data_IF_687336853177
#
_entry.id   IF_687336853177
#
_cell.length_a   1.000
_cell.length_b   1.000
_cell.length_c   1.000
_cell.angle_alpha   90.00
_cell.angle_beta   90.00
_cell.angle_gamma   90.00
#
_symmetry.space_group_name_H-M   'P 1'
#
loop_
_entity.id
_entity.type
_entity.pdbx_description
1 polymer ?
#
# COMPACT_ATOMS: atom_id res chain seq x y z
N UNK A 1 6.34 -21.37 -3.05
CA UNK A 1 5.06 -21.06 -2.46
C UNK A 1 4.87 -19.38 -2.46
N UNK A 2 3.62 -19.56 -2.24
CA UNK A 2 3.03 -18.24 -2.14
C UNK A 2 2.50 -18.23 -0.67
N UNK A 3 2.49 -16.98 -0.04
CA UNK A 3 2.42 -16.91 1.71
C UNK A 3 2.38 -14.87 1.86
N UNK A 4 0.92 -15.00 2.60
CA UNK A 4 1.01 -13.71 2.68
C UNK A 4 1.39 -13.93 4.57
N UNK A 5 1.95 -12.45 4.56
CA UNK A 5 2.75 -12.24 5.95
C UNK A 5 2.20 -10.93 6.48
N UNK A 6 1.78 -10.94 7.46
CA UNK A 6 1.62 -10.01 8.59
C UNK A 6 3.33 -8.75 8.72
N UNK A 7 3.21 -7.44 8.28
CA UNK A 7 4.40 -6.59 8.82
C UNK A 7 4.06 -6.41 9.93
N UNK A 8 5.23 -5.91 10.82
CA UNK A 8 5.10 -5.01 11.71
C UNK A 8 5.43 -2.85 11.17
N UNK A 9 5.40 -2.18 11.67
CA UNK A 9 5.51 -1.00 11.23
C UNK A 9 5.51 -0.13 12.59
N UNK A 10 6.15 0.84 12.43
CA UNK A 10 6.77 2.05 13.25
C UNK A 10 5.91 3.29 13.16
N UNK A 11 5.23 3.79 14.50
CA UNK A 11 4.59 4.90 14.05
C UNK A 11 2.80 4.57 14.34
N UNK A 12 1.77 5.69 13.91
CA UNK A 12 0.47 5.69 13.90
C UNK A 12 -0.05 5.87 12.92
N UNK A 13 -0.95 5.64 12.43
CA UNK A 13 -1.81 6.04 11.28
C UNK A 13 -2.89 7.80 11.74
N UNK A 14 -2.07 8.47 11.99
CA UNK A 14 -2.56 9.63 12.61
C UNK A 14 -2.32 11.15 11.68
N UNK A 15 -3.43 11.85 11.19
CA UNK A 15 -3.28 13.13 10.86
C UNK A 15 -1.95 13.64 10.75
N UNK A 16 -0.98 13.77 9.83
CA UNK A 16 0.50 14.16 9.04
C UNK A 16 1.38 13.27 9.72
N UNK A 17 1.35 12.06 10.75
CA UNK A 17 2.28 11.30 10.48
C UNK A 17 2.73 10.71 9.55
N UNK A 18 3.85 9.96 10.01
CA UNK A 18 4.72 9.14 9.13
C UNK A 18 4.90 7.83 9.56
N UNK A 19 4.71 6.78 8.65
CA UNK A 19 4.76 5.25 9.39
C UNK A 19 5.55 4.65 8.53
N UNK A 20 7.06 4.10 9.17
CA UNK A 20 7.25 3.36 8.62
C UNK A 20 7.38 1.63 8.73
N UNK A 21 7.27 0.72 7.55
CA UNK A 21 7.05 -0.55 7.49
C UNK A 21 8.21 -1.10 6.90
N UNK A 22 9.15 -1.51 7.85
CA UNK A 22 10.78 -2.18 7.25
C UNK A 22 10.19 -3.68 6.81
N UNK A 23 10.45 -3.73 5.37
CA UNK A 23 10.39 -5.10 4.68
C UNK A 23 11.11 -6.08 5.40
N UNK A 24 10.86 -7.12 6.05
CA UNK A 24 11.98 -7.95 6.90
C UNK A 24 11.96 -9.34 5.33
N UNK A 25 13.32 -9.78 5.19
CA UNK A 25 13.24 -10.63 3.96
C UNK A 25 12.66 -12.07 4.82
N UNK A 26 11.58 -12.10 4.77
CA UNK A 26 10.57 -13.33 5.21
C UNK A 26 10.50 -14.15 4.14
N UNK A 27 10.58 -13.61 2.92
CA UNK A 27 10.68 -14.05 1.36
C UNK A 27 11.49 -14.11 0.56
N UNK A 28 11.19 -15.04 -0.64
CA UNK A 28 12.85 -14.52 -1.49
C UNK A 28 12.30 -13.36 -2.42
N UNK A 29 11.00 -13.09 -3.05
CA UNK A 29 10.54 -12.07 -3.65
C UNK A 29 9.37 -11.59 -3.04
N UNK A 30 8.99 -10.39 -3.01
CA UNK A 30 7.92 -9.39 -2.63
C UNK A 30 7.23 -9.02 -3.77
N UNK A 31 5.75 -9.31 -4.35
CA UNK A 31 4.94 -9.56 -4.50
C UNK A 31 4.33 -8.27 -4.25
N UNK A 32 3.23 -8.14 -3.52
CA UNK A 32 2.20 -6.98 -3.45
C UNK A 32 2.19 -7.03 -2.04
N UNK A 33 1.78 -5.98 -1.63
CA UNK A 33 1.67 -4.84 -0.01
C UNK A 33 -0.09 -4.63 -0.02
N UNK A 34 -0.48 -4.93 1.20
CA UNK A 34 -1.80 -4.04 1.14
C UNK A 34 -2.49 -4.03 2.68
N UNK A 35 -3.11 -2.98 3.11
CA UNK A 35 -3.28 -2.46 4.45
C UNK A 35 -4.54 -2.99 4.29
N UNK A 36 -5.39 -3.10 5.50
CA UNK A 36 -6.20 -4.34 6.32
C UNK A 36 -6.70 -2.92 7.76
N UNK A 37 -8.08 -3.09 7.99
CA UNK A 37 -8.43 -2.39 8.78
C UNK A 37 -9.67 -2.01 8.73
N UNK A 38 -10.21 -1.10 10.01
CA UNK A 38 -11.59 -0.41 10.44
C UNK A 38 -11.26 0.94 9.68
N UNK A 39 -12.54 1.33 9.59
CA UNK A 39 -12.44 2.51 9.22
C UNK A 39 -11.55 3.09 8.12
N UNK A 40 -10.81 2.82 7.72
CA UNK A 40 -10.09 2.72 6.06
C UNK A 40 -10.42 3.95 5.31
N UNK A 41 -11.73 3.59 4.58
CA UNK A 41 -11.88 4.21 3.60
C UNK A 41 -13.59 4.47 4.33
N UNK A 42 -13.84 4.93 5.27
CA UNK A 42 -15.24 5.16 6.09
C UNK A 42 -15.88 6.14 5.20
N UNK A 43 -16.84 6.82 4.60
CA UNK A 43 -17.71 7.45 3.42
C UNK A 43 -17.92 8.49 4.79
N UNK A 44 -18.34 8.14 6.45
CA UNK A 44 -18.95 9.07 7.32
C UNK A 44 -17.87 9.54 8.07
N UNK A 45 -16.53 9.51 7.79
CA UNK A 45 -15.69 10.02 8.23
C UNK A 45 -15.63 11.49 7.27
N UNK A 46 -15.09 12.64 7.58
CA UNK A 46 -15.09 13.50 6.45
C UNK A 46 -13.69 13.97 5.91
N UNK A 47 -12.76 12.71 6.70
CA UNK A 47 -11.37 12.28 5.72
C UNK A 47 -11.18 11.28 6.03
N UNK A 48 -11.72 9.92 5.02
CA UNK A 48 -10.67 8.75 5.30
C UNK A 48 -9.11 8.62 4.87
N UNK A 49 -8.37 8.06 5.74
CA UNK A 49 -6.61 8.06 5.39
C UNK A 49 -6.33 7.85 3.95
N UNK A 50 -7.19 7.23 2.79
CA UNK A 50 -6.52 6.85 1.92
C UNK A 50 -7.52 7.27 0.96
N UNK A 51 -8.43 8.42 1.89
CA UNK A 51 -9.64 8.81 0.36
C UNK A 51 -9.02 9.82 -0.96
N UNK A 52 -9.09 9.79 -2.23
CA UNK A 52 -8.53 11.11 -2.77
C UNK A 52 -9.26 12.32 -2.87
N UNK A 53 -10.35 12.40 -1.99
CA UNK A 53 -11.26 13.62 -1.90
C UNK A 53 -10.43 14.86 -1.18
N UNK A 54 -9.87 15.42 -2.50
CA UNK A 54 -9.64 16.90 -2.20
C UNK A 54 -10.56 17.36 -2.69
N UNK A 55 -11.63 18.06 -1.55
CA UNK A 55 -12.56 18.85 -1.56
C UNK A 55 -11.75 20.02 -1.88
N UNK A 56 -12.41 20.91 -3.16
CA UNK A 56 -11.78 21.90 -3.98
C UNK A 56 -11.41 22.86 -2.83
N UNK A 57 -11.96 22.62 -1.41
CA UNK A 57 -11.78 23.59 -0.36
C UNK A 57 -10.41 23.18 0.34
N UNK A 58 -10.35 21.90 0.09
CA UNK A 58 -9.32 21.32 1.47
C UNK A 58 -8.01 20.93 0.72
N UNK A 59 -7.35 21.87 1.14
CA UNK A 59 -5.55 21.90 -0.07
C UNK A 59 -5.00 20.85 1.12
N UNK A 60 -5.64 19.74 1.84
CA UNK A 60 -4.82 19.00 2.69
C UNK A 60 -4.51 18.08 1.09
N UNK A 61 -2.91 17.32 1.77
CA UNK A 61 -2.17 16.78 0.81
C UNK A 61 -2.41 15.32 0.88
N UNK A 62 -2.61 14.46 -0.61
CA UNK A 62 -2.81 13.37 -0.28
C UNK A 62 -1.97 12.39 0.58
N UNK A 63 -2.41 11.29 0.82
CA UNK A 63 -1.80 10.24 2.00
C UNK A 63 -0.61 9.95 0.61
N UNK A 64 0.70 9.88 1.03
CA UNK A 64 2.00 9.29 0.20
C UNK A 64 2.61 7.78 0.40
N UNK A 65 2.66 7.30 -0.64
CA UNK A 65 3.64 5.79 -0.21
C UNK A 65 5.04 5.99 -0.75
N UNK A 66 5.84 5.69 -0.13
CA UNK A 66 6.91 5.82 -0.59
C UNK A 66 7.77 3.96 -0.40
N UNK A 67 8.60 3.50 -1.44
CA UNK A 67 9.64 2.61 -1.18
C UNK A 67 10.73 3.18 -0.88
N UNK A 68 11.33 3.05 -0.25
CA UNK A 68 12.62 3.15 0.38
C UNK A 68 13.85 2.10 0.31
N UNK A 69 14.70 1.78 -0.46
CA UNK A 69 15.68 0.83 -0.74
C UNK A 69 17.19 1.37 0.02
N UNK A 70 17.91 1.20 0.50
CA UNK A 70 19.44 1.45 0.63
C UNK A 70 19.19 2.80 1.57
N UNK A 71 17.92 3.55 2.00
CA UNK A 71 18.31 4.95 2.45
C UNK A 71 17.88 5.85 0.98
N UNK A 72 17.53 5.14 -0.07
CA UNK A 72 17.16 5.94 -1.57
C UNK A 72 15.81 5.81 -1.33
N UNK A 73 15.01 6.98 -1.81
CA UNK A 73 13.51 6.18 -2.54
C UNK A 73 13.62 6.20 -4.35
N UNK A 74 12.72 4.86 -4.34
CA UNK A 74 13.21 4.10 -5.05
C UNK A 74 11.46 4.44 -6.06
N UNK A 75 10.42 4.35 -5.02
CA UNK A 75 9.16 4.47 -6.16
C UNK A 75 8.32 5.02 -4.68
N UNK A 76 7.30 6.67 -5.24
CA UNK A 76 6.82 7.22 -4.88
C UNK A 76 4.90 7.39 -5.67
N UNK A 77 4.46 6.82 -4.69
CA UNK A 77 2.68 6.89 -4.50
C UNK A 77 2.28 8.15 -3.95
N UNK A 78 0.80 8.29 -4.61
CA UNK A 78 -0.22 8.86 -3.40
C UNK A 78 -1.33 8.66 -3.82
N UNK A 79 -2.38 8.69 -2.73
CA UNK A 79 -4.23 8.56 -3.04
C UNK A 79 -4.36 9.06 -3.63
N UNK A 80 -4.26 10.20 -4.59
CA UNK A 80 -4.55 11.01 -5.71
C UNK A 80 -4.31 10.12 -7.40
N UNK A 81 -3.10 9.80 -7.43
CA UNK A 81 -2.64 8.47 -8.40
C UNK A 81 -3.31 7.40 -8.19
N UNK A 82 -3.22 6.77 -6.83
CA UNK A 82 -4.24 5.42 -7.06
C UNK A 82 -5.33 5.27 -7.54
N UNK A 83 -6.23 6.25 -6.76
CA UNK A 83 -7.54 6.34 -7.21
C UNK A 83 -8.38 7.15 -8.41
N UNK A 84 -7.58 7.35 -8.96
CA UNK A 84 -7.92 8.48 -9.94
C UNK A 84 -7.16 7.97 -11.05
N UNK A 85 -5.98 8.13 -11.47
CA UNK A 85 -4.97 7.78 -12.70
C UNK A 85 -4.74 6.61 -12.98
N UNK A 86 -4.45 5.50 -11.64
CA UNK A 86 -4.28 4.23 -12.40
C UNK A 86 -5.15 3.64 -12.39
N UNK A 87 -6.72 3.81 -12.10
CA UNK A 87 -7.93 3.24 -12.05
C UNK A 87 -7.96 3.53 -13.85
N UNK A 88 -7.84 4.94 -14.46
CA UNK A 88 -8.00 4.50 -15.59
C UNK A 88 -6.79 3.55 -16.81
N UNK A 89 -6.12 2.59 -16.08
CA UNK A 89 -4.94 1.73 -16.70
C UNK A 89 -5.57 0.39 -16.34
N UNK A 90 -6.57 0.28 -15.49
CA UNK A 90 -7.30 -1.14 -15.36
C UNK A 90 -8.09 -1.10 -16.42
N UNK A 91 -8.42 -2.70 -16.41
CA UNK A 91 -9.55 -3.46 -17.39
C UNK A 91 -10.80 -2.99 -16.67
N UNK A 92 -11.77 -3.07 -17.10
CA UNK A 92 -13.95 -3.03 -16.70
C UNK A 92 -13.70 -3.56 -15.19
N UNK A 93 -13.00 -4.99 -15.09
CA UNK A 93 -13.69 -5.88 -14.05
C UNK A 93 -12.74 -5.38 -12.87
N UNK A 94 -11.06 -4.90 -13.22
CA UNK A 94 -10.34 -4.70 -12.08
C UNK A 94 -10.88 -3.07 -11.56
N UNK A 95 -11.48 -2.22 -12.59
CA UNK A 95 -11.94 -1.00 -11.62
C UNK A 95 -13.17 -1.18 -10.93
N UNK A 96 -14.05 -2.07 -11.69
CA UNK A 96 -15.23 -2.24 -10.32
C UNK A 96 -14.62 -3.48 -9.19
N UNK A 97 -14.24 -3.93 -9.36
CA UNK A 97 -12.79 -4.67 -7.89
C UNK A 97 -12.44 -3.52 -7.39
N UNK A 98 -11.51 -2.61 -7.39
CA UNK A 98 -11.14 -1.65 -7.10
C UNK A 98 -12.58 -0.52 -5.86
N UNK A 99 -13.26 -0.42 -6.50
CA UNK A 99 -14.70 0.23 -6.31
C UNK A 99 -15.20 -0.50 -5.56
N UNK A 100 -15.80 -1.82 -5.74
CA UNK A 100 -15.81 -2.77 -4.37
C UNK A 100 -15.25 -2.85 -3.55
N UNK A 101 -13.64 -3.04 -3.68
CA UNK A 101 -13.00 -2.98 -2.74
C UNK A 101 -13.05 -1.58 -1.94
N UNK A 102 -13.54 -0.62 -1.84
CA UNK A 102 -14.04 0.32 -1.17
C UNK A 102 -12.72 1.80 -1.69
N UNK A 103 -11.79 1.92 -2.64
CA UNK A 103 -11.39 2.73 -3.19
C UNK A 103 -12.43 3.70 -3.91
N UNK A 104 -14.00 3.79 -3.43
CA UNK A 104 -14.59 4.64 -4.33
C UNK A 104 -14.51 5.87 -2.87
N UNK A 105 -14.87 6.58 -3.09
CA UNK A 105 -15.11 7.99 -2.81
C UNK A 105 -16.96 7.95 -2.45
N UNK A 106 -17.46 7.17 -3.51
CA UNK A 106 -18.99 7.57 -3.63
C UNK A 106 -19.59 6.76 -2.54
N UNK A 107 -19.20 7.54 -1.33
CA UNK A 107 -20.41 7.03 -0.35
C UNK A 107 -21.50 5.83 -0.51
N UNK A 108 -21.25 5.12 0.63
CA UNK A 108 -22.41 4.47 1.02
C UNK A 108 -21.76 3.22 2.03
N UNK A 109 -22.05 3.46 3.18
CA UNK A 109 -21.86 2.41 4.20
C UNK A 109 -20.92 0.92 3.99
N UNK A 110 -20.05 0.84 3.20
CA UNK A 110 -19.16 -0.34 3.20
C UNK A 110 -17.69 0.18 3.73
N UNK A 111 -17.56 0.15 4.90
CA UNK A 111 -16.43 -0.45 5.28
C UNK A 111 -15.51 -1.26 4.98
N UNK A 112 -14.81 -0.87 4.06
CA UNK A 112 -13.48 -1.44 3.64
C UNK A 112 -12.28 -1.42 4.65
N UNK A 113 -12.30 -2.80 4.08
CA UNK A 113 -10.91 -3.29 5.54
C UNK A 113 -9.38 -3.31 4.80
N UNK A 114 -9.66 -3.12 3.33
CA UNK A 114 -8.68 -3.92 2.73
C UNK A 114 -8.24 -2.16 1.46
N UNK A 115 -6.93 -1.84 1.66
CA UNK A 115 -6.37 -1.05 0.71
C UNK A 115 -4.90 -1.36 0.00
N UNK A 116 -4.63 -1.53 -0.85
CA UNK A 116 -3.51 -2.45 -1.84
C UNK A 116 -2.92 -1.44 -2.65
N UNK A 117 -1.43 -1.79 -2.21
CA UNK A 117 -0.37 -0.48 -2.45
C UNK A 117 -0.30 -0.96 -4.32
N UNK A 118 0.05 -0.30 -4.80
CA UNK A 118 0.02 -1.00 -6.24
C UNK A 118 1.52 -0.30 -6.73
N UNK A 119 2.50 -0.56 -6.22
CA UNK A 119 3.84 -0.63 -6.71
C UNK A 119 4.02 -1.19 -7.93
N UNK A 120 5.31 -0.86 -8.37
CA UNK A 120 5.48 -1.48 -9.66
C UNK A 120 5.90 -3.19 -9.89
N UNK A 121 6.31 -3.74 -8.81
CA UNK A 121 6.44 -4.96 -8.44
C UNK A 121 5.27 -5.51 -8.40
N UNK A 122 4.19 -5.10 -8.01
CA UNK A 122 2.84 -5.58 -7.78
C UNK A 122 2.00 -6.11 -8.98
N UNK A 123 1.98 -5.80 -9.77
CA UNK A 123 1.59 -6.07 -11.20
C UNK A 123 1.34 -7.54 -11.37
N UNK A 124 2.52 -8.13 -11.42
CA UNK A 124 2.62 -9.56 -11.72
C UNK A 124 3.80 -10.07 -11.15
N UNK A 125 4.22 -11.34 -10.68
CA UNK A 125 4.71 -12.38 -10.28
C UNK A 125 5.96 -12.10 -11.04
N UNK A 126 6.07 -11.90 -12.28
CA UNK A 126 7.51 -11.89 -12.89
C UNK A 126 8.14 -10.17 -12.39
N UNK A 127 7.77 -9.58 -12.33
CA UNK A 127 8.28 -8.48 -11.53
C UNK A 127 8.16 -8.65 -10.46
N UNK A 128 8.28 -8.92 -9.40
CA UNK A 128 7.90 -8.96 -7.91
C UNK A 128 9.60 -8.52 -7.80
N UNK A 129 9.84 -7.82 -6.41
CA UNK A 129 11.07 -7.64 -5.88
C UNK A 129 12.24 -8.76 -5.62
N UNK A 130 12.90 -8.81 -5.78
CA UNK A 130 13.73 -9.77 -5.36
C UNK A 130 14.25 -9.41 -4.35
N UNK A 131 13.80 -9.69 -3.11
CA UNK A 131 14.31 -8.89 -1.79
C UNK A 131 16.00 -10.23 -1.44
N UNK A 132 16.46 -11.41 -2.03
CA UNK A 132 17.16 -12.07 -2.20
C UNK A 132 18.57 -11.41 -2.96
N UNK A 133 18.41 -10.33 -4.02
CA UNK A 133 19.66 -9.76 -4.32
C UNK A 133 19.42 -8.41 -3.66
N UNK A 134 18.68 -8.09 -2.90
CA UNK A 134 18.98 -7.33 -2.09
C UNK A 134 18.92 -6.98 0.13
N UNK A 135 19.66 -8.79 -0.17
CA UNK A 135 19.81 -8.82 1.39
C UNK A 135 21.09 -7.70 2.05
N UNK A 136 21.49 -6.90 1.66
CA UNK A 136 22.69 -5.97 2.33
C UNK A 136 21.78 -5.04 2.57
N UNK A 137 20.46 -4.44 1.87
CA UNK A 137 20.07 -3.22 1.76
C UNK A 137 18.76 -3.31 2.33
N UNK A 138 18.69 -1.99 3.46
CA UNK A 138 17.22 -2.20 4.00
C UNK A 138 15.94 -1.62 3.01
N UNK A 139 15.15 -2.46 2.98
CA UNK A 139 13.97 -2.12 2.35
C UNK A 139 12.56 -1.69 3.08
N UNK A 140 12.26 -0.33 3.31
CA UNK A 140 10.82 -0.04 3.78
C UNK A 140 10.25 0.65 2.87
N UNK A 141 8.87 0.69 3.33
CA UNK A 141 7.76 1.70 2.39
C UNK A 141 7.63 2.56 3.73
N UNK A 142 7.54 3.90 3.51
CA UNK A 142 7.02 4.98 4.03
C UNK A 142 5.72 5.36 3.97
N UNK A 143 4.80 5.94 5.01
CA UNK A 143 3.52 6.44 4.37
C UNK A 143 3.16 7.49 5.83
N UNK A 144 3.19 8.58 4.66
CA UNK A 144 2.63 10.02 4.92
C UNK A 144 1.47 10.01 5.33
N UNK A 145 0.50 9.79 6.26
CA UNK A 145 -0.87 10.41 6.51
C UNK A 145 -1.08 11.86 6.25
N UNK A 146 -2.08 11.86 5.65
CA UNK A 146 -2.53 13.32 4.92
C UNK A 146 -3.02 13.63 6.04
N UNK A 147 -3.08 15.03 6.45
CA UNK A 147 -4.15 15.43 7.28
C UNK A 147 -5.79 15.65 7.70
N UNK A 148 -5.88 15.08 8.73
CA UNK A 148 -7.29 14.77 8.63
C UNK A 148 -8.01 14.29 10.12
N UNK A 149 -8.91 14.19 10.20
CA UNK A 149 -9.47 13.51 11.25
C UNK A 149 -10.15 11.62 10.50
N UNK A 150 -9.38 11.09 11.07
CA UNK A 150 -9.06 9.53 10.85
C UNK A 150 -10.04 8.42 11.95
N UNK A 151 -10.45 9.15 13.56
CA UNK A 151 -11.06 8.65 14.46
C UNK A 151 -10.23 7.41 14.93
N UNK A 152 -10.74 6.71 14.84
CA UNK A 152 -10.49 4.87 15.79
C UNK A 152 -10.20 4.25 14.56
N UNK A 153 -9.54 4.79 13.86
CA UNK A 153 -8.59 3.63 12.79
C UNK A 153 -7.57 2.65 13.63
N UNK A 154 -7.94 1.41 13.15
CA UNK A 154 -6.75 0.12 13.38
C UNK A 154 -6.23 -0.03 12.05
N UNK A 155 -5.07 -0.48 11.98
CA UNK A 155 -4.71 -0.01 10.30
C UNK A 155 -3.63 -1.39 10.63
N UNK A 156 -3.47 -2.11 10.01
CA UNK A 156 -2.44 -3.62 9.99
C UNK A 156 -2.11 -3.53 8.64
N UNK A 157 -0.86 -4.10 8.51
CA UNK A 157 -0.14 -4.58 7.15
C UNK A 157 0.20 -5.62 6.81
N UNK A 158 -0.02 -5.89 5.54
CA UNK A 158 0.38 -7.34 4.94
C UNK A 158 1.09 -7.25 3.66
N UNK A 159 2.17 -8.29 3.88
CA UNK A 159 2.53 -8.22 2.29
C UNK A 159 2.35 -10.16 1.67
N UNK A 160 2.57 -10.23 -0.04
CA UNK A 160 2.57 -11.17 -0.13
C UNK A 160 4.16 -11.59 -0.25
N UNK A 161 4.69 -12.77 -0.32
CA UNK A 161 5.88 -13.03 -0.84
C UNK A 161 5.76 -14.42 -1.13
N UNK A 162 6.71 -14.37 -2.20
CA UNK A 162 6.90 -15.98 -2.91
C UNK A 162 8.26 -16.49 -2.74
N UNK A 163 8.38 -17.74 -2.52
CA UNK A 163 9.10 -18.65 -1.62
C UNK A 163 9.71 -19.42 -2.19
N UNK A 164 11.22 -19.06 -3.09
CA UNK A 164 11.82 -19.72 -4.23
C UNK A 164 12.74 -21.08 -3.49
N UNK A 165 13.10 -22.07 -4.76
CA UNK A 165 13.90 -23.31 -4.48
C UNK A 165 15.21 -22.81 -4.75
N UNK A 166 15.95 -23.14 -4.18
CA UNK A 166 17.83 -22.98 -3.97
C UNK A 166 17.99 -22.74 -5.73
N UNK A 167 17.69 -23.27 -6.61
CA UNK A 167 18.34 -22.42 -8.04
C UNK A 167 17.63 -21.86 -8.55
N UNK A 168 16.76 -21.30 -7.81
CA UNK A 168 15.78 -20.07 -8.43
C UNK A 168 16.53 -19.09 -7.39
N UNK A 169 16.63 -19.18 -6.34
CA UNK A 169 17.51 -17.99 -5.41
C UNK A 169 18.87 -17.65 -5.79
N UNK A 170 19.64 -18.82 -6.54
CA UNK A 170 20.88 -18.57 -7.04
C UNK A 170 20.63 -17.47 -8.71
N UNK A 171 19.60 -17.72 -9.68
CA UNK A 171 19.40 -16.71 -10.18
C UNK A 171 19.18 -15.37 -10.07
N UNK A 172 18.48 -15.63 -8.91
CA UNK A 172 18.06 -14.39 -8.60
C UNK A 172 18.98 -13.20 -7.58
N UNK A 173 20.12 -13.92 -7.37
CA UNK A 173 21.50 -13.45 -6.24
C UNK A 173 22.48 -12.64 -6.75
#
# INVERSE_FOLDING_TARGET
>A
AIKPERLDFVGKFLSGNEVSIPIKSKGDLLSYIWLEGTNINNSDAPTSIFNSDASPNDYTQPTEFSLWVGGQEVCKLDTGFINTVHTHMYNENQAKASTWAGCDAGGSNQSMDTYVIPFFFSEDWTKSLPLVGLQYHEVEVRIKCRNGDFGNTTVKAYASYVFLDTEEREFFA
#
